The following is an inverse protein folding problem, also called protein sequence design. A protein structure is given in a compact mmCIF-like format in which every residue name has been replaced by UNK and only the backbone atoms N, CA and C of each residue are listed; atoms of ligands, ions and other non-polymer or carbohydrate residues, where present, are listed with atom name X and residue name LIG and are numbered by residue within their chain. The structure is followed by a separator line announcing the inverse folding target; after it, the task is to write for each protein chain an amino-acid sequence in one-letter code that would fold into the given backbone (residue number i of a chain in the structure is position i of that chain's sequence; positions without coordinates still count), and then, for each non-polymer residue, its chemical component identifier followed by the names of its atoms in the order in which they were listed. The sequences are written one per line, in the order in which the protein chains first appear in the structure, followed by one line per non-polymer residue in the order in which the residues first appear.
data_IF_230272825937
#
_entry.id   IF_230272825937
#
_cell.length_a   1.000
_cell.length_b   1.000
_cell.length_c   1.000
_cell.angle_alpha   90.00
_cell.angle_beta   90.00
_cell.angle_gamma   90.00
#
_symmetry.space_group_name_H-M   'P 1'
#
loop_
_entity.id
_entity.type
_entity.pdbx_description
1 polymer ?
#
# COMPACT_ATOMS: atom_id res chain seq x y z
N UNK A 1 -7.24 34.14 -3.86
CA UNK A 1 -5.82 33.74 -3.05
C UNK A 1 -4.97 32.74 -3.81
N UNK A 2 -3.86 32.86 -4.29
CA UNK A 2 -2.85 32.68 -5.30
C UNK A 2 -2.33 31.25 -4.07
N UNK A 3 -2.66 30.24 -4.32
CA UNK A 3 -2.08 28.90 -3.31
C UNK A 3 -0.64 28.52 -3.65
N UNK A 4 0.58 28.76 -3.28
CA UNK A 4 2.20 28.60 -3.43
C UNK A 4 2.04 27.48 -2.43
N UNK A 5 2.46 26.21 -3.08
CA UNK A 5 2.58 25.30 -2.82
C UNK A 5 3.98 25.36 -2.02
N UNK A 6 3.99 24.76 -0.78
CA UNK A 6 5.07 24.24 -0.32
C UNK A 6 6.64 23.82 -0.99
N UNK A 7 7.49 24.15 -1.22
CA UNK A 7 8.96 23.84 -1.96
C UNK A 7 8.73 22.38 -1.16
N UNK A 8 9.29 21.63 -1.98
CA UNK A 8 9.16 20.14 -2.00
C UNK A 8 10.90 19.97 -1.24
N UNK A 9 11.52 20.48 -1.08
CA UNK A 9 12.66 21.33 -0.65
C UNK A 9 12.86 21.77 0.23
N UNK A 10 13.80 21.98 1.54
CA UNK A 10 13.78 22.60 2.39
C UNK A 10 14.56 23.88 2.75
N UNK A 11 14.24 24.22 0.91
CA UNK A 11 15.16 25.23 0.77
C UNK A 11 14.57 26.63 0.03
N UNK A 12 14.75 27.73 1.31
CA UNK A 12 13.47 28.98 0.92
C UNK A 12 14.25 29.68 -0.40
N UNK A 13 15.35 29.72 -0.67
CA UNK A 13 15.99 29.80 -1.93
C UNK A 13 15.62 28.79 -3.31
N UNK A 14 14.78 29.71 -4.32
CA UNK A 14 15.15 28.58 -5.82
C UNK A 14 16.45 28.19 -6.47
N UNK A 15 17.28 29.07 -6.35
CA UNK A 15 18.77 28.86 -7.15
C UNK A 15 19.53 27.40 -6.54
N UNK A 16 19.08 27.43 -4.73
CA UNK A 16 19.88 27.01 -4.00
C UNK A 16 19.71 25.21 -4.21
N UNK A 17 17.93 24.95 -4.51
CA UNK A 17 16.47 24.35 -4.28
C UNK A 17 17.01 23.15 -5.65
N UNK A 18 17.39 24.29 -6.78
CA UNK A 18 18.00 23.78 -7.86
C UNK A 18 19.04 23.38 -7.99
N UNK A 19 20.14 23.65 -7.56
CA UNK A 19 21.44 23.38 -7.95
C UNK A 19 21.44 22.29 -6.55
N UNK A 20 20.99 22.23 -5.82
CA UNK A 20 20.60 20.91 -4.59
C UNK A 20 19.92 19.58 -5.50
N UNK A 21 19.17 20.24 -6.11
CA UNK A 21 18.20 18.95 -7.21
C UNK A 21 19.32 18.46 -8.37
N UNK A 22 20.06 19.46 -9.09
CA UNK A 22 21.24 18.90 -9.64
C UNK A 22 22.60 17.77 -9.07
N UNK A 23 22.87 18.40 -7.81
CA UNK A 23 23.94 17.40 -7.27
C UNK A 23 23.07 16.13 -6.93
N UNK A 24 22.38 15.83 -6.27
CA UNK A 24 21.19 14.76 -6.20
C UNK A 24 21.04 14.01 -7.22
N UNK A 25 20.56 14.03 -8.25
CA UNK A 25 20.71 13.25 -9.68
C UNK A 25 21.79 13.13 -9.88
N UNK A 26 22.96 13.98 -9.77
CA UNK A 26 24.15 13.43 -10.59
C UNK A 26 25.12 12.40 -9.38
N UNK A 27 24.35 12.50 -8.53
CA UNK A 27 25.09 11.57 -7.40
C UNK A 27 24.62 10.46 -7.66
N UNK A 28 22.90 10.04 -7.46
CA UNK A 28 22.62 9.18 -8.17
C UNK A 28 22.75 8.47 -9.35
N UNK A 29 23.07 9.31 -10.58
CA UNK A 29 23.67 8.75 -11.90
C UNK A 29 24.91 8.03 -11.28
N UNK A 30 25.83 8.83 -10.64
CA UNK A 30 26.95 7.87 -10.49
C UNK A 30 27.29 6.91 -9.79
N UNK A 31 25.83 6.80 -9.04
CA UNK A 31 25.45 5.65 -7.87
C UNK A 31 25.53 4.56 -8.87
N UNK A 32 24.06 4.76 -10.14
CA UNK A 32 23.96 3.72 -10.86
C UNK A 32 25.15 3.53 -11.81
N UNK A 33 25.76 4.65 -12.22
CA UNK A 33 27.12 3.59 -12.91
C UNK A 33 28.22 3.15 -12.49
N UNK A 34 28.39 3.58 -11.26
CA UNK A 34 29.16 2.89 -10.72
C UNK A 34 28.64 1.01 -9.60
N UNK A 35 27.58 1.50 -9.54
CA UNK A 35 26.95 -0.10 -9.01
C UNK A 35 26.65 -1.12 -10.01
N UNK A 36 27.89 -2.26 -9.27
CA UNK A 36 28.16 -3.44 -10.35
C UNK A 36 26.71 -4.03 -10.17
N UNK A 37 26.57 -4.92 -11.46
CA UNK A 37 25.56 -5.68 -11.61
C UNK A 37 25.61 -7.09 -10.47
N UNK A 38 26.14 -7.04 -9.33
CA UNK A 38 26.54 -8.16 -8.43
C UNK A 38 24.51 -8.14 -8.40
N UNK A 39 24.19 -9.08 -8.82
CA UNK A 39 22.77 -10.17 -8.05
C UNK A 39 23.09 -10.98 -6.79
N UNK A 40 22.84 -10.10 -5.53
CA UNK A 40 23.08 -10.70 -4.94
C UNK A 40 21.65 -12.52 -4.87
N UNK A 41 22.50 -13.37 -4.97
CA UNK A 41 21.67 -14.66 -4.95
C UNK A 41 21.83 -15.51 -3.66
N UNK A 42 22.52 -14.56 -2.46
CA UNK A 42 22.91 -15.31 -1.24
C UNK A 42 21.27 -14.97 -1.12
N UNK A 43 20.86 -16.11 -0.57
CA UNK A 43 19.16 -16.38 0.37
C UNK A 43 19.30 -15.50 1.19
N UNK A 44 18.82 -14.12 1.44
CA UNK A 44 18.99 -12.99 2.31
C UNK A 44 18.58 -13.60 3.28
N UNK A 45 19.71 -13.54 4.79
CA UNK A 45 19.63 -14.15 5.78
C UNK A 45 18.29 -13.96 6.30
N UNK A 46 17.05 -13.96 6.37
CA UNK A 46 16.33 -14.02 7.36
C UNK A 46 16.51 -12.99 7.87
N UNK A 47 16.26 -12.32 8.30
CA UNK A 47 17.04 -11.47 9.79
C UNK A 47 16.20 -11.93 11.04
N UNK A 48 16.64 -12.49 12.27
CA UNK A 48 15.98 -13.07 12.94
C UNK A 48 14.68 -12.40 13.73
N UNK A 49 14.46 -11.13 13.71
CA UNK A 49 13.66 -10.19 14.07
C UNK A 49 12.53 -10.29 12.81
N UNK A 50 12.78 -10.82 11.92
CA UNK A 50 11.63 -10.87 10.50
C UNK A 50 11.23 -11.66 10.59
N UNK A 51 11.42 -12.84 11.50
CA UNK A 51 10.94 -14.27 11.14
C UNK A 51 10.17 -14.54 12.48
N UNK A 52 10.45 -13.71 13.81
CA UNK A 52 9.63 -13.04 14.81
C UNK A 52 8.76 -12.25 14.75
N UNK A 53 9.23 -11.03 14.06
CA UNK A 53 7.78 -10.35 13.74
C UNK A 53 6.65 -10.89 12.93
N UNK A 54 6.90 -12.24 11.58
CA UNK A 54 6.15 -12.81 10.99
C UNK A 54 4.89 -13.84 12.12
N UNK A 55 6.26 -14.34 13.11
CA UNK A 55 5.11 -15.76 13.72
C UNK A 55 4.57 -14.57 14.51
N UNK A 56 4.86 -13.14 15.51
CA UNK A 56 4.03 -12.58 15.95
C UNK A 56 2.51 -12.09 15.13
N UNK A 57 2.56 -12.09 14.31
CA UNK A 57 1.44 -11.48 13.20
C UNK A 57 0.62 -12.96 13.33
N UNK A 58 1.31 -13.81 12.96
CA UNK A 58 0.47 -15.21 12.32
C UNK A 58 -0.39 -15.32 13.63
N UNK A 59 0.56 -15.43 14.94
CA UNK A 59 -0.61 -15.64 16.00
C UNK A 59 -1.42 -14.93 16.65
N UNK A 60 -1.46 -13.07 16.02
CA UNK A 60 -2.20 -12.53 16.49
C UNK A 60 -3.29 -12.35 15.27
N UNK A 61 -3.68 -12.99 14.42
CA UNK A 61 -4.13 -13.19 13.38
C UNK A 61 -5.31 -14.83 13.70
N UNK A 62 -4.63 -15.99 14.17
CA UNK A 62 -5.04 -16.93 15.04
C UNK A 62 -5.94 -16.40 15.99
N UNK A 63 -5.43 -15.58 16.84
CA UNK A 63 -6.07 -15.54 18.19
C UNK A 63 -7.45 -14.19 18.01
N UNK A 64 -7.39 -13.26 16.79
CA UNK A 64 -8.35 -12.56 16.21
C UNK A 64 -9.65 -13.54 15.75
N UNK A 65 -8.81 -14.60 15.22
CA UNK A 65 -9.73 -15.61 14.06
C UNK A 65 -10.33 -15.92 15.25
N UNK A 66 -10.18 -16.68 16.35
CA UNK A 66 -10.69 -17.59 17.39
C UNK A 66 -11.40 -16.51 17.87
N UNK A 67 -11.20 -15.26 18.23
CA UNK A 67 -12.33 -14.53 18.52
C UNK A 67 -13.40 -13.84 18.18
N UNK A 68 -13.27 -13.79 16.71
CA UNK A 68 -14.13 -13.58 16.17
C UNK A 68 -15.33 -15.27 15.76
N UNK A 69 -15.12 -15.91 15.79
CA UNK A 69 -15.75 -17.26 15.73
C UNK A 69 -16.06 -17.44 16.73
N UNK A 70 -15.69 -17.24 18.31
CA UNK A 70 -16.54 -17.16 19.31
C UNK A 70 -17.17 -16.11 19.72
N UNK A 71 -17.22 -14.84 19.26
CA UNK A 71 -18.49 -14.17 19.19
C UNK A 71 -19.28 -14.21 18.20
N UNK A 72 -19.16 -14.29 17.11
CA UNK A 72 -20.60 -15.43 15.97
C UNK A 72 -20.90 -16.80 16.83
N UNK A 73 -20.17 -17.17 17.75
CA UNK A 73 -21.47 -18.39 18.42
C UNK A 73 -22.30 -17.50 19.35
N UNK A 74 -21.40 -16.74 20.44
CA UNK A 74 -22.41 -16.27 21.28
C UNK A 74 -23.51 -15.34 20.69
N UNK A 75 -23.22 -14.46 19.25
CA UNK A 75 -24.77 -13.94 18.64
C UNK A 75 -25.52 -14.61 18.23
N UNK A 76 -25.33 -15.82 17.67
CA UNK A 76 -26.13 -17.26 17.21
C UNK A 76 -27.26 -17.23 18.90
N UNK A 77 -26.58 -17.30 19.47
CA UNK A 77 -26.94 -17.83 20.97
C UNK A 77 -28.28 -17.01 21.37
N UNK A 78 -27.23 -15.73 21.02
CA UNK A 78 -28.21 -14.01 21.99
C UNK A 78 -29.15 -14.02 20.79
N UNK A 79 -29.26 -14.65 19.51
CA UNK A 79 -30.44 -14.06 18.74
C UNK A 79 -31.54 -15.36 18.72
N UNK A 80 -30.99 -16.61 19.09
CA UNK A 80 -32.00 -17.61 19.61
C UNK A 80 -33.01 -17.86 20.65
N UNK A 81 -32.26 -17.03 21.74
CA UNK A 81 -32.94 -16.94 22.67
C UNK A 81 -33.61 -15.50 22.86
N UNK A 82 -34.89 -15.93 22.79
CA UNK A 82 -36.03 -14.58 22.87
C UNK A 82 -36.36 -14.21 24.32
N UNK A 83 -35.26 -13.64 24.75
CA UNK A 83 -35.29 -12.82 26.18
C UNK A 83 -35.91 -11.65 25.94
N UNK A 84 -37.19 -11.82 26.82
CA UNK A 84 -37.59 -10.59 27.28
C UNK A 84 -36.80 -9.00 27.82
N UNK A 85 -35.79 -9.30 27.54
CA UNK A 85 -34.68 -8.09 27.51
C UNK A 85 -33.57 -8.21 26.45
N UNK A 86 -34.15 -7.14 26.06
CA UNK A 86 -32.91 -6.41 24.53
C UNK A 86 -31.31 -6.92 24.77
N UNK A 87 -30.73 -7.74 24.07
CA UNK A 87 -29.88 -8.13 23.96
C UNK A 87 -28.90 -7.58 23.09
N UNK A 88 -29.58 -6.88 22.49
CA UNK A 88 -28.61 -5.74 21.48
C UNK A 88 -28.18 -4.70 21.92
N UNK A 89 -26.82 -4.78 21.51
CA UNK A 89 -26.23 -3.52 22.40
C UNK A 89 -26.52 -2.51 21.19
N UNK A 90 -26.94 -1.71 21.53
CA UNK A 90 -27.18 -0.05 20.87
C UNK A 90 -25.88 1.02 20.92
N UNK A 91 -24.69 0.48 21.43
CA UNK A 91 -23.74 0.86 21.44
C UNK A 91 -23.55 2.25 20.60
N UNK A 92 -23.76 2.91 20.40
CA UNK A 92 -23.78 4.67 19.60
C UNK A 92 -21.78 4.50 19.85
N UNK A 93 -21.01 3.95 18.86
CA UNK A 93 -19.76 3.80 19.38
C UNK A 93 -19.18 5.45 18.66
N UNK A 94 -18.95 6.17 20.04
CA UNK A 94 -18.89 7.61 19.98
C UNK A 94 -17.38 7.72 19.98
N UNK A 95 -16.41 7.53 19.20
CA UNK A 95 -15.25 7.60 18.69
C UNK A 95 -15.17 9.26 18.51
N UNK A 96 -14.36 9.66 19.23
CA UNK A 96 -13.57 11.65 19.73
C UNK A 96 -13.51 12.08 17.82
N UNK A 97 -13.35 10.98 16.95
CA UNK A 97 -12.33 11.50 16.05
C UNK A 97 -13.57 11.05 14.55
N UNK A 98 -15.12 10.87 15.16
CA UNK A 98 -15.35 10.07 13.58
C UNK A 98 -15.69 10.92 12.54
N UNK A 99 -16.25 12.59 13.05
CA UNK A 99 -16.28 13.71 12.10
C UNK A 99 -15.13 13.62 11.46
N UNK A 100 -13.91 13.52 12.61
CA UNK A 100 -12.53 13.89 11.48
C UNK A 100 -12.08 12.86 10.48
N UNK A 101 -12.78 11.42 11.19
CA UNK A 101 -12.54 10.47 9.94
C UNK A 101 -13.52 10.63 8.65
N UNK A 102 -14.33 10.88 9.12
CA UNK A 102 -15.84 11.05 8.34
C UNK A 102 -15.24 12.40 6.90
N UNK A 103 -14.88 13.44 7.21
CA UNK A 103 -14.07 13.99 6.54
C UNK A 103 -12.62 14.04 5.96
N UNK A 104 -11.85 13.31 6.38
CA UNK A 104 -10.99 12.45 5.57
C UNK A 104 -11.27 11.38 4.80
N UNK A 105 -12.65 10.48 5.37
CA UNK A 105 -13.22 9.42 3.70
C UNK A 105 -13.60 10.31 2.65
N UNK A 106 -14.49 11.53 3.20
CA UNK A 106 -14.75 12.32 1.52
C UNK A 106 -13.86 12.91 0.90
N UNK A 107 -12.86 13.33 1.72
CA UNK A 107 -11.47 13.68 0.82
C UNK A 107 -10.93 13.09 0.04
N UNK A 108 -10.67 11.68 0.80
CA UNK A 108 -10.22 10.36 -0.21
C UNK A 108 -10.79 10.21 -1.49
N UNK A 109 -11.99 10.11 -1.12
CA UNK A 109 -12.78 9.70 -2.32
C UNK A 109 -13.13 10.25 -3.26
N UNK A 110 -13.19 11.77 -3.06
CA UNK A 110 -13.16 12.77 -3.76
C UNK A 110 -11.66 13.01 -4.78
N UNK A 111 -10.59 12.74 -4.08
CA UNK A 111 -9.22 12.60 -4.33
C UNK A 111 -9.07 11.30 -5.20
N UNK A 112 -9.39 10.10 -4.89
CA UNK A 112 -9.75 9.12 -5.53
C UNK A 112 -9.93 8.97 -7.22
N UNK A 113 -11.73 9.87 -6.80
CA UNK A 113 -12.80 10.05 -7.92
C UNK A 113 -11.85 10.78 -9.58
N UNK A 114 -10.99 11.98 -8.52
CA UNK A 114 -10.18 13.03 -9.83
C UNK A 114 -8.80 12.01 -9.81
N UNK A 115 -8.71 11.22 -9.47
CA UNK A 115 -7.17 10.43 -10.45
C UNK A 115 -7.65 9.77 -11.11
N UNK A 116 -8.67 8.89 -10.92
CA UNK A 116 -9.32 7.76 -11.91
C UNK A 116 -10.01 8.14 -12.97
N UNK A 117 -10.56 9.61 -13.00
CA UNK A 117 -11.21 10.71 -14.12
C UNK A 117 -9.61 11.58 -14.71
N UNK A 118 -8.34 11.52 -14.18
CA UNK A 118 -7.56 11.78 -14.74
C UNK A 118 -6.87 10.78 -15.43
N UNK A 119 -6.46 9.49 -14.57
CA UNK A 119 -5.97 8.07 -15.26
C UNK A 119 -7.10 7.84 -16.91
N UNK A 120 -8.19 7.95 -16.49
CA UNK A 120 -9.31 7.69 -17.88
C UNK A 120 -9.29 8.51 -18.98
N UNK A 121 -8.55 9.65 -18.87
CA UNK A 121 -8.61 10.76 -19.70
C UNK A 121 -6.74 10.35 -20.45
N UNK A 122 -5.86 10.06 -19.56
CA UNK A 122 -4.75 9.74 -20.22
C UNK A 122 -4.78 8.60 -20.98
N UNK A 123 -4.48 8.46 -22.54
CA UNK A 123 -4.47 7.48 -23.10
C UNK A 123 -3.02 6.77 -22.93
N UNK A 124 -2.64 5.51 -22.83
CA UNK A 124 -2.01 4.56 -22.61
C UNK A 124 -0.88 4.89 -23.34
N UNK A 125 0.42 5.13 -23.20
CA UNK A 125 1.77 5.67 -24.14
C UNK A 125 1.99 4.24 -24.99
N UNK A 126 1.38 3.09 -24.20
CA UNK A 126 2.10 1.80 -24.64
C UNK A 126 0.71 1.10 -25.04
N UNK A 127 0.68 0.47 -26.61
CA UNK A 127 -0.04 0.04 -27.01
C UNK A 127 -0.57 -1.37 -25.96
N UNK A 128 -1.73 -1.79 -25.35
CA UNK A 128 -2.27 -2.80 -24.39
C UNK A 128 -1.48 -4.60 -25.50
N UNK A 129 -2.30 -4.31 -26.79
CA UNK A 129 -1.46 -5.55 -27.52
C UNK A 129 -0.11 -5.93 -27.12
N UNK A 130 0.58 -5.05 -27.74
CA UNK A 130 2.25 -4.68 -27.60
C UNK A 130 2.79 -5.55 -26.30
N UNK A 131 2.39 -4.61 -24.98
CA UNK A 131 2.76 -5.37 -23.79
C UNK A 131 2.17 -6.67 -23.72
N UNK A 132 0.95 -7.07 -23.76
CA UNK A 132 0.63 -8.34 -24.00
C UNK A 132 1.26 -9.31 -24.97
N UNK A 133 2.07 -8.83 -25.93
CA UNK A 133 2.81 -9.78 -26.92
C UNK A 133 4.26 -10.18 -26.28
N UNK A 134 4.85 -9.04 -25.55
CA UNK A 134 6.13 -8.68 -24.85
C UNK A 134 6.07 -9.82 -23.46
N UNK A 135 4.92 -9.80 -23.20
CA UNK A 135 4.81 -10.75 -21.81
C UNK A 135 5.22 -11.78 -22.25
N UNK A 136 4.15 -12.85 -22.77
CA UNK A 136 4.18 -13.59 -23.96
C UNK A 136 5.09 -14.40 -24.27
N UNK A 137 6.11 -13.37 -25.11
CA UNK A 137 7.28 -13.69 -25.35
C UNK A 137 8.64 -14.12 -24.24
N UNK A 138 8.13 -13.41 -23.21
CA UNK A 138 8.87 -13.13 -21.91
C UNK A 138 9.12 -14.60 -20.97
N UNK A 139 7.81 -14.85 -21.32
CA UNK A 139 7.00 -16.43 -20.22
C UNK A 139 8.14 -17.60 -21.13
N UNK A 140 7.70 -17.22 -22.76
CA UNK A 140 8.57 -18.27 -23.73
C UNK A 140 9.80 -18.49 -23.28
N UNK A 141 10.48 -17.59 -23.52
CA UNK A 141 11.79 -17.34 -22.97
C UNK A 141 11.75 -18.48 -21.71
N UNK A 142 11.44 -17.48 -20.66
CA UNK A 142 11.77 -17.90 -18.97
C UNK A 142 11.30 -19.63 -19.63
N UNK A 143 10.10 -20.24 -20.06
CA UNK A 143 9.95 -21.62 -19.99
C UNK A 143 11.37 -22.21 -20.59
N UNK A 144 11.56 -21.76 -21.96
CA UNK A 144 12.56 -22.63 -22.53
C UNK A 144 13.79 -22.43 -21.72
N UNK A 145 14.27 -22.00 -20.93
CA UNK A 145 15.41 -21.55 -19.56
C UNK A 145 15.51 -22.68 -18.73
N UNK A 146 14.02 -22.68 -18.49
CA UNK A 146 14.07 -24.31 -17.17
C UNK A 146 13.56 -25.53 -18.01
N UNK A 147 13.51 -25.57 -19.32
CA UNK A 147 13.76 -27.17 -19.76
C UNK A 147 14.98 -27.06 -20.25
N UNK A 148 15.99 -26.29 -20.06
CA UNK A 148 17.42 -27.07 -20.29
C UNK A 148 18.10 -26.81 -19.31
#
# INVERSE_FOLDING_TARGET
MYRSYPNVLPVANKYLGHKLLLKEQADHENHIKNARSVLNLSESTTRFHLSQSFRHKQTREYELSMIKQENERLRRRMRKTESLVDTHNNYVVHSLNIVQRQREKVQHENEFHRLQKQISQVQPSYPARRFKQDYEKKQEKENQLEEK
#
